data_IF_653192630571
#
_entry.id   IF_653192630571
#
_cell.length_a   1.000
_cell.length_b   1.000
_cell.length_c   1.000
_cell.angle_alpha   90.00
_cell.angle_beta   90.00
_cell.angle_gamma   90.00
#
_symmetry.space_group_name_H-M   'P 1'
#
loop_
_entity.id
_entity.type
_entity.pdbx_description
1 polymer ?
#
# COMPACT_ATOMS: atom_id res chain seq x y z
N UNK A 1 6.52 13.10 19.92
CA UNK A 1 7.28 13.99 21.17
C UNK A 1 8.38 14.89 20.76
N UNK A 2 9.65 13.85 20.31
CA UNK A 2 11.04 14.77 20.72
C UNK A 2 10.61 15.93 19.21
N UNK A 3 10.68 15.49 17.71
CA UNK A 3 9.85 16.52 16.93
C UNK A 3 9.64 17.73 17.32
N UNK A 4 8.30 17.66 18.44
CA UNK A 4 7.48 18.33 19.01
C UNK A 4 8.36 19.33 19.86
N UNK A 5 9.12 18.94 20.57
CA UNK A 5 9.92 19.49 21.65
C UNK A 5 10.69 20.34 21.22
N UNK A 6 11.93 19.89 20.11
CA UNK A 6 12.53 19.87 19.19
C UNK A 6 11.63 21.69 18.17
N UNK A 7 10.99 21.50 17.56
CA UNK A 7 10.31 22.18 16.90
C UNK A 7 10.08 23.64 18.09
N UNK A 8 9.29 23.69 19.34
CA UNK A 8 8.99 24.24 20.15
C UNK A 8 10.15 25.39 20.96
N UNK A 9 11.18 24.30 20.92
CA UNK A 9 12.12 24.79 21.74
C UNK A 9 13.13 26.24 20.80
N UNK A 10 13.57 25.51 19.64
CA UNK A 10 13.77 26.27 18.29
C UNK A 10 13.07 27.66 17.81
N UNK A 11 11.98 27.03 17.57
CA UNK A 11 10.44 28.27 17.38
C UNK A 11 9.90 29.48 18.34
N UNK A 12 10.25 28.69 19.56
CA UNK A 12 9.58 29.02 21.17
C UNK A 12 8.59 30.36 20.44
N UNK A 13 7.23 29.26 19.71
CA UNK A 13 5.85 30.28 19.40
C UNK A 13 5.59 30.49 20.89
N UNK A 14 4.44 31.43 20.69
CA UNK A 14 3.68 31.57 22.14
C UNK A 14 4.41 32.62 23.00
N UNK A 15 5.13 33.56 22.72
CA UNK A 15 6.08 34.25 23.61
C UNK A 15 6.54 34.00 24.88
N UNK A 16 7.26 32.02 23.77
CA UNK A 16 7.81 31.45 25.29
C UNK A 16 8.78 32.72 25.99
N UNK A 17 9.30 33.12 25.02
CA UNK A 17 10.58 34.08 25.69
C UNK A 17 10.07 34.96 26.64
N UNK A 18 9.27 35.57 26.89
CA UNK A 18 8.29 36.34 27.89
C UNK A 18 7.84 35.93 28.61
N UNK A 19 7.83 34.90 29.25
CA UNK A 19 7.49 34.05 30.27
C UNK A 19 8.47 33.98 31.69
N UNK A 20 7.95 34.19 32.52
CA UNK A 20 8.92 34.64 33.87
C UNK A 20 9.37 32.63 34.22
N UNK A 21 10.06 32.09 33.86
CA UNK A 21 10.78 31.24 33.95
C UNK A 21 11.43 30.29 33.44
N UNK A 22 11.39 29.46 33.18
CA UNK A 22 12.73 28.09 32.62
C UNK A 22 11.88 28.15 31.58
N UNK A 23 12.52 28.14 30.24
CA UNK A 23 12.15 27.81 28.87
C UNK A 23 11.39 26.72 28.13
N UNK A 24 12.60 25.93 29.40
CA UNK A 24 13.10 24.43 29.19
C UNK A 24 11.69 23.91 29.63
N UNK A 25 10.96 24.40 30.83
CA UNK A 25 10.13 23.34 32.09
C UNK A 25 8.63 23.69 30.78
N UNK A 26 8.10 25.24 30.32
CA UNK A 26 7.28 25.79 29.48
C UNK A 26 7.05 24.85 28.55
N UNK A 27 8.27 24.26 27.39
CA UNK A 27 8.00 23.63 26.36
C UNK A 27 8.25 22.02 26.93
N UNK A 28 9.21 22.02 27.62
CA UNK A 28 8.56 20.55 27.87
C UNK A 28 7.62 19.99 28.84
N UNK A 29 6.56 20.63 29.23
CA UNK A 29 5.26 20.75 29.62
C UNK A 29 3.95 20.93 27.97
N UNK A 30 4.44 21.45 27.53
CA UNK A 30 3.83 21.51 26.29
C UNK A 30 4.10 20.08 25.96
N UNK A 31 5.27 19.66 25.31
CA UNK A 31 5.44 18.49 24.58
C UNK A 31 4.71 17.40 25.12
N UNK A 32 4.84 17.26 26.54
CA UNK A 32 3.90 16.07 27.55
C UNK A 32 2.91 16.46 27.20
N UNK A 33 2.13 17.36 27.44
CA UNK A 33 0.72 17.66 26.93
C UNK A 33 0.45 16.89 25.79
N UNK A 34 0.95 17.45 24.48
CA UNK A 34 0.60 16.65 23.10
C UNK A 34 1.12 15.57 23.50
N UNK A 35 1.94 15.07 23.77
CA UNK A 35 2.33 13.38 23.58
C UNK A 35 1.25 12.78 24.43
N UNK A 36 0.57 13.27 25.29
CA UNK A 36 -0.42 12.39 26.07
C UNK A 36 -1.64 12.54 25.70
N UNK A 37 -2.10 13.71 24.95
CA UNK A 37 -3.05 13.95 23.50
C UNK A 37 -3.18 13.06 22.78
N UNK A 38 -1.85 12.64 21.96
CA UNK A 38 -1.48 12.18 21.13
C UNK A 38 -2.24 10.32 21.52
N UNK A 39 -1.20 10.11 22.92
CA UNK A 39 -1.25 8.68 23.30
C UNK A 39 -3.11 8.81 23.15
N UNK A 40 -3.66 9.08 24.13
CA UNK A 40 -5.26 9.10 24.12
C UNK A 40 -5.90 8.58 23.06
N UNK A 41 -5.33 9.62 21.97
CA UNK A 41 -6.20 8.60 20.37
C UNK A 41 -5.76 7.94 19.67
N UNK A 42 -4.37 7.37 20.00
CA UNK A 42 -3.84 6.64 19.68
C UNK A 42 -4.17 4.78 20.27
N UNK A 43 -4.26 4.85 21.23
CA UNK A 43 -3.96 3.96 22.37
C UNK A 43 -5.47 4.05 22.99
N UNK A 44 -5.61 4.75 24.35
CA UNK A 44 -7.02 4.75 24.73
C UNK A 44 -8.18 4.88 24.42
N UNK A 45 -8.54 5.49 23.13
CA UNK A 45 -9.64 5.75 22.30
C UNK A 45 -10.11 4.18 21.63
N UNK A 46 -9.30 3.89 21.32
CA UNK A 46 -8.86 2.54 20.13
C UNK A 46 -9.54 1.27 21.13
N UNK A 47 -8.86 1.52 22.22
CA UNK A 47 -9.53 0.57 23.17
C UNK A 47 -10.65 0.59 24.15
N UNK A 48 -10.91 2.08 24.42
CA UNK A 48 -12.42 1.81 24.83
C UNK A 48 -13.42 1.68 23.82
N UNK A 49 -13.36 1.83 22.28
CA UNK A 49 -13.89 1.96 21.21
C UNK A 49 -13.88 1.26 20.07
N UNK A 50 -13.48 -0.03 20.68
CA UNK A 50 -13.35 -0.73 19.18
C UNK A 50 -13.74 -0.83 18.09
N UNK A 51 -14.94 -0.83 17.86
CA UNK A 51 -16.17 -1.02 17.10
C UNK A 51 -16.09 0.05 16.10
N UNK A 52 -16.08 1.34 16.73
CA UNK A 52 -15.45 2.69 16.00
C UNK A 52 -14.14 2.54 15.24
N UNK A 53 -13.42 1.83 15.48
CA UNK A 53 -11.95 2.17 15.39
C UNK A 53 -11.76 0.90 14.00
N UNK A 54 -12.73 -0.06 14.11
CA UNK A 54 -11.94 -1.51 12.82
C UNK A 54 -11.72 -0.82 11.50
N UNK A 55 -10.92 -1.01 11.16
CA UNK A 55 -10.31 -0.74 9.64
C UNK A 55 -11.65 -0.80 8.69
N UNK A 56 -12.46 -1.65 8.84
CA UNK A 56 -13.72 -2.04 7.68
C UNK A 56 -14.55 -0.97 7.64
N UNK A 57 -14.87 -0.16 9.02
CA UNK A 57 -15.22 1.00 9.48
C UNK A 57 -14.69 2.61 9.14
N UNK A 58 -13.05 2.74 9.13
CA UNK A 58 -12.61 3.39 9.32
C UNK A 58 -12.50 4.32 7.33
N UNK A 59 -13.27 5.46 7.52
CA UNK A 59 -13.10 6.39 6.42
C UNK A 59 -12.51 7.20 6.37
N UNK A 60 -12.25 8.38 5.73
CA UNK A 60 -11.55 9.25 5.32
C UNK A 60 -11.92 10.48 6.13
N UNK A 61 -12.85 10.84 5.81
CA UNK A 61 -13.96 11.32 6.94
C UNK A 61 -13.40 11.32 9.31
N UNK A 62 -13.81 10.46 9.49
CA UNK A 62 -13.13 9.71 10.46
C UNK A 62 -11.90 9.95 10.60
N UNK A 63 -11.23 9.88 9.60
CA UNK A 63 -9.62 10.11 10.24
C UNK A 63 -8.95 11.75 10.29
N UNK A 64 -10.30 12.48 9.50
CA UNK A 64 -10.26 13.70 9.47
C UNK A 64 -10.75 14.04 10.63
N UNK A 65 -11.72 13.54 11.45
CA UNK A 65 -12.62 14.27 12.39
C UNK A 65 -11.98 13.85 13.75
N UNK A 66 -11.21 13.06 13.93
CA UNK A 66 -9.91 12.22 14.92
C UNK A 66 -8.99 13.03 14.82
N UNK A 67 -8.24 13.30 14.18
CA UNK A 67 -7.49 14.60 13.88
C UNK A 67 -7.67 15.69 14.29
N UNK A 68 -8.55 16.46 13.99
CA UNK A 68 -9.73 17.95 14.67
C UNK A 68 -9.14 17.47 16.11
N UNK A 69 -10.09 16.58 16.47
CA UNK A 69 -10.53 16.37 17.92
C UNK A 69 -9.25 16.40 18.61
N UNK A 70 -8.14 15.86 18.22
CA UNK A 70 -7.11 15.47 18.76
C UNK A 70 -6.28 16.92 18.70
N UNK A 71 -6.35 17.42 17.91
CA UNK A 71 -5.52 18.85 18.03
C UNK A 71 -6.23 20.06 18.44
N UNK A 72 -7.39 20.06 18.56
CA UNK A 72 -8.32 20.76 19.86
C UNK A 72 -7.55 19.93 20.91
N UNK A 73 -8.02 19.02 21.59
CA UNK A 73 -7.53 18.73 22.47
C UNK A 73 -5.92 19.27 23.41
N UNK A 74 -5.23 19.20 22.15
CA UNK A 74 -3.83 19.92 22.20
C UNK A 74 -3.75 20.92 22.74
N UNK A 75 -4.63 21.80 21.97
CA UNK A 75 -5.10 23.62 22.22
C UNK A 75 -5.57 23.86 22.94
N UNK A 76 -6.33 22.98 23.78
CA UNK A 76 -7.31 23.27 24.98
C UNK A 76 -6.07 23.00 26.13
N UNK A 77 -5.56 21.89 25.91
CA UNK A 77 -3.96 21.47 27.13
C UNK A 77 -2.92 22.67 27.10
N UNK A 78 -2.56 23.15 25.93
CA UNK A 78 -1.35 23.65 26.08
C UNK A 78 -1.88 25.80 26.55
N UNK A 79 -3.32 25.59 26.38
CA UNK A 79 -4.06 27.11 26.74
C UNK A 79 -3.86 26.78 28.03
N UNK A 80 -4.53 26.11 29.07
CA UNK A 80 -4.97 25.75 30.30
C UNK A 80 -3.58 25.62 31.15
N UNK A 81 -2.22 25.21 30.53
CA UNK A 81 -0.89 24.90 30.97
C UNK A 81 -0.72 26.59 31.29
N UNK A 82 -0.32 27.22 30.20
CA UNK A 82 0.06 28.49 29.58
C UNK A 82 -0.71 29.25 30.86
N UNK A 83 -2.15 29.51 30.53
CA UNK A 83 -2.87 30.25 31.08
C UNK A 83 -2.82 29.87 33.09
N UNK A 84 -2.35 28.95 33.69
CA UNK A 84 -2.18 28.82 34.55
C UNK A 84 -0.43 29.08 34.99
N UNK A 85 0.70 29.11 34.20
CA UNK A 85 1.84 29.59 34.08
C UNK A 85 1.45 31.13 34.33
N UNK A 86 1.09 31.72 33.80
CA UNK A 86 0.84 33.49 33.66
C UNK A 86 0.01 33.69 34.64
N UNK A 87 -0.40 33.22 35.40
CA UNK A 87 -1.67 33.33 36.15
C UNK A 87 -3.22 34.44 35.53
N UNK A 88 -3.09 33.91 34.49
CA UNK A 88 -4.53 34.58 33.66
C UNK A 88 -5.27 33.26 33.56
N UNK A 89 -6.20 33.14 34.48
CA UNK A 89 -6.98 31.83 34.16
C UNK A 89 -8.34 32.28 33.10
N UNK A 90 -8.67 31.72 31.64
CA UNK A 90 -9.48 31.71 30.94
C UNK A 90 -9.56 32.59 29.53
N UNK A 91 -8.25 33.55 29.69
CA UNK A 91 -8.17 34.47 28.69
C UNK A 91 -8.40 34.26 27.56
N UNK A 92 -9.32 34.53 26.67
CA UNK A 92 -10.01 34.05 25.19
C UNK A 92 -8.56 34.32 23.99
N UNK A 93 -7.96 35.18 24.66
CA UNK A 93 -6.91 35.76 23.25
C UNK A 93 -5.56 34.82 23.91
N UNK A 94 -5.15 34.27 24.68
CA UNK A 94 -4.55 32.76 24.71
C UNK A 94 -5.03 31.64 24.28
N UNK A 95 -5.99 31.69 24.12
CA UNK A 95 -6.99 30.40 23.30
C UNK A 95 -7.16 30.22 22.08
N UNK A 96 -7.33 31.70 21.33
CA UNK A 96 -7.07 31.71 19.95
C UNK A 96 -5.47 31.63 19.49
N UNK A 97 -4.17 32.25 20.25
CA UNK A 97 -3.42 32.33 20.10
C UNK A 97 -2.58 30.69 19.95
N UNK A 98 -2.93 29.83 20.68
CA UNK A 98 -2.55 28.31 21.52
C UNK A 98 -2.94 27.56 19.74
N UNK A 99 -4.62 27.70 19.47
CA UNK A 99 -5.21 27.25 18.63
C UNK A 99 -4.03 27.24 17.07
N UNK A 100 -4.13 28.55 17.22
CA UNK A 100 -3.69 29.12 15.75
C UNK A 100 -1.85 28.28 15.84
N UNK A 101 -1.46 28.78 16.67
CA UNK A 101 0.44 27.96 16.54
C UNK A 101 0.18 26.51 16.42
N UNK A 102 -0.93 25.77 17.19
CA UNK A 102 -1.28 24.35 17.28
C UNK A 102 -1.71 24.05 15.42
N UNK A 103 -2.15 24.78 14.71
CA UNK A 103 -2.65 24.84 13.12
C UNK A 103 -1.82 25.08 12.41
N UNK A 104 -0.67 25.77 12.60
CA UNK A 104 0.29 25.95 11.78
C UNK A 104 1.86 25.37 12.50
N UNK A 105 1.60 24.53 13.74
CA UNK A 105 2.27 23.44 13.63
C UNK A 105 2.16 22.24 13.63
N UNK A 106 1.22 21.69 13.27
CA UNK A 106 0.17 19.90 13.54
C UNK A 106 0.80 19.55 12.01
N UNK A 107 0.85 20.53 10.93
CA UNK A 107 1.68 19.85 9.73
C UNK A 107 2.91 19.16 9.63
N UNK A 108 3.90 19.86 10.13
CA UNK A 108 4.79 19.21 10.27
C UNK A 108 5.23 18.13 10.50
N UNK A 109 5.10 17.30 11.70
CA UNK A 109 4.85 16.43 11.97
C UNK A 109 4.09 14.73 11.53
N UNK A 110 2.78 15.60 11.27
CA UNK A 110 1.86 14.58 10.60
C UNK A 110 2.85 14.09 8.78
N UNK A 111 3.28 15.35 8.56
CA UNK A 111 3.94 15.51 6.94
C UNK A 111 5.21 14.29 7.16
N UNK A 112 6.21 14.61 7.96
CA UNK A 112 7.36 14.03 8.14
C UNK A 112 6.60 12.55 8.83
N UNK A 113 5.95 11.93 9.55
CA UNK A 113 5.29 10.67 9.63
C UNK A 113 4.67 10.03 8.22
N UNK A 114 3.72 10.65 7.61
CA UNK A 114 3.41 10.20 6.38
C UNK A 114 4.69 10.00 5.39
N UNK A 115 5.27 10.80 5.31
CA UNK A 115 6.72 10.37 4.40
C UNK A 115 7.64 9.51 5.30
N UNK A 116 7.95 9.32 6.65
CA UNK A 116 8.69 7.98 7.11
C UNK A 116 8.11 6.77 6.73
N UNK A 117 6.61 6.86 7.12
CA UNK A 117 6.22 5.70 6.90
C UNK A 117 5.90 5.11 5.11
N UNK A 118 6.01 6.43 4.47
CA UNK A 118 5.83 5.67 3.06
C UNK A 118 7.12 5.36 2.94
N UNK A 119 8.46 5.76 3.05
CA UNK A 119 9.95 5.53 2.76
C UNK A 119 10.35 3.97 3.55
N UNK A 120 9.69 3.77 4.57
CA UNK A 120 9.88 2.34 5.24
C UNK A 120 8.99 1.78 4.23
N UNK A 121 7.70 1.24 3.53
CA UNK A 121 6.80 0.93 3.13
C UNK A 121 7.73 0.27 1.49
N UNK A 122 8.04 1.60 0.72
CA UNK A 122 9.04 1.57 -0.29
C UNK A 122 10.50 0.26 -0.11
N UNK A 123 10.96 0.92 0.74
CA UNK A 123 12.52 0.20 1.53
C UNK A 123 11.98 -0.81 1.30
N UNK A 124 10.99 -1.88 1.88
CA UNK A 124 10.47 -2.67 1.51
C UNK A 124 10.39 -3.84 1.29
N UNK A 125 9.06 -2.82 0.22
CA UNK A 125 8.93 -3.30 -1.35
C UNK A 125 9.78 -3.61 -2.12
N UNK A 126 10.58 -3.08 -2.34
CA UNK A 126 11.94 -2.79 -3.31
C UNK A 126 12.84 -3.73 -2.45
N UNK A 127 13.33 -4.00 -1.40
CA UNK A 127 13.86 -5.14 -1.16
C UNK A 127 13.14 -6.68 -1.43
N UNK A 128 11.96 -7.00 -1.49
CA UNK A 128 11.50 -7.69 -1.39
C UNK A 128 11.04 -7.95 -2.86
N UNK A 129 10.73 -6.90 -3.88
CA UNK A 129 11.05 -7.23 -5.26
C UNK A 129 12.31 -7.60 -5.54
N UNK A 130 13.57 -7.15 -4.99
CA UNK A 130 14.81 -7.63 -5.54
C UNK A 130 15.26 -9.05 -5.35
N UNK A 131 14.87 -9.40 -4.18
CA UNK A 131 14.63 -10.65 -3.79
C UNK A 131 13.98 -11.52 -4.88
N UNK A 132 12.72 -11.36 -4.97
CA UNK A 132 12.15 -11.94 -6.19
C UNK A 132 12.56 -11.60 -7.69
N UNK A 133 12.99 -11.08 -7.98
CA UNK A 133 14.24 -10.87 -9.54
C UNK A 133 15.55 -11.65 -9.13
N UNK A 134 16.20 -11.46 -7.95
CA UNK A 134 17.06 -12.77 -7.90
C UNK A 134 17.11 -14.15 -8.18
N UNK A 135 15.45 -14.85 -8.12
CA UNK A 135 14.90 -16.26 -7.94
C UNK A 135 14.57 -16.50 -9.33
N UNK A 136 13.67 -15.03 -10.25
CA UNK A 136 13.97 -15.03 -11.60
C UNK A 136 15.35 -15.34 -12.76
N UNK A 137 16.07 -14.27 -12.17
CA UNK A 137 17.27 -14.37 -13.05
C UNK A 137 18.46 -15.21 -13.01
N UNK A 138 18.43 -16.21 -11.88
CA UNK A 138 18.82 -17.67 -11.93
C UNK A 138 18.57 -18.36 -12.53
N UNK A 139 17.29 -18.69 -13.24
CA UNK A 139 17.12 -19.28 -14.67
C UNK A 139 17.35 -19.21 -16.14
N UNK A 140 17.52 -17.41 -16.05
CA UNK A 140 18.30 -17.03 -17.52
C UNK A 140 19.43 -17.78 -17.44
N UNK A 141 19.98 -17.90 -16.79
CA UNK A 141 21.41 -18.55 -16.88
C UNK A 141 21.90 -19.58 -17.25
N UNK A 142 22.64 -20.15 -18.43
CA UNK A 142 22.18 -21.58 -19.14
C UNK A 142 23.15 -22.30 -18.62
N UNK A 143 23.16 -22.88 -17.15
CA UNK A 143 24.29 -23.56 -16.67
C UNK A 143 23.44 -24.60 -16.03
N UNK A 144 21.86 -24.56 -16.16
CA UNK A 144 21.38 -26.01 -15.50
C UNK A 144 20.15 -26.46 -16.41
N UNK A 145 20.70 -26.91 -17.51
CA UNK A 145 19.54 -27.72 -18.37
C UNK A 145 19.45 -29.15 -17.55
N UNK A 146 18.46 -29.32 -16.82
CA UNK A 146 17.68 -30.45 -16.19
C UNK A 146 16.48 -29.21 -15.79
N UNK A 147 15.67 -29.36 -16.58
CA UNK A 147 14.09 -28.95 -16.74
C UNK A 147 13.54 -30.54 -15.67
N UNK A 148 12.82 -29.89 -14.31
CA UNK A 148 12.76 -31.06 -13.45
C UNK A 148 11.51 -31.35 -14.22
N UNK A 149 10.89 -33.00 -14.05
CA UNK A 149 10.33 -33.76 -14.93
C UNK A 149 8.67 -33.56 -13.78
N UNK A 150 8.45 -32.70 -12.97
CA UNK A 150 7.65 -31.93 -12.33
C UNK A 150 6.95 -30.47 -12.94
N UNK A 151 7.57 -30.11 -13.59
CA UNK A 151 6.63 -29.15 -14.61
C UNK A 151 6.13 -29.52 -15.66
N UNK A 152 6.19 -31.07 -16.29
CA UNK A 152 5.33 -32.06 -17.25
C UNK A 152 4.10 -32.17 -16.89
N UNK A 153 3.62 -32.02 -15.51
CA UNK A 153 2.20 -32.43 -15.11
C UNK A 153 1.03 -31.90 -15.56
N UNK A 154 1.23 -30.39 -15.97
CA UNK A 154 0.38 -29.66 -16.12
C UNK A 154 0.31 -29.05 -17.85
N UNK A 155 0.23 -29.90 -18.52
CA UNK A 155 0.72 -29.28 -20.42
C UNK A 155 0.51 -27.68 -20.35
N UNK A 156 1.56 -26.98 -21.31
CA UNK A 156 1.60 -25.97 -21.77
C UNK A 156 0.24 -25.86 -22.86
N UNK A 157 -0.24 -26.80 -23.22
CA UNK A 157 -0.80 -27.11 -24.28
C UNK A 157 -2.14 -27.16 -23.95
N UNK A 158 -2.73 -26.90 -22.90
CA UNK A 158 -4.45 -26.97 -22.40
C UNK A 158 -4.93 -25.70 -23.17
N UNK A 159 -5.91 -26.16 -22.97
CA UNK A 159 -6.63 -25.05 -23.56
C UNK A 159 -7.80 -24.31 -22.43
N UNK A 160 -7.79 -23.39 -22.81
CA UNK A 160 -8.08 -22.29 -21.52
C UNK A 160 -9.32 -21.44 -22.87
N UNK A 161 -10.67 -21.98 -22.17
CA UNK A 161 -11.94 -21.86 -22.71
C UNK A 161 -12.25 -20.31 -22.44
N UNK A 162 -12.00 -19.19 -22.79
CA UNK A 162 -12.90 -17.92 -22.10
C UNK A 162 -13.90 -18.02 -23.12
N UNK A 163 -15.69 -18.12 -21.96
CA UNK A 163 -16.82 -18.40 -22.84
C UNK A 163 -17.37 -16.64 -22.39
N UNK A 164 -17.64 -15.76 -23.25
CA UNK A 164 -18.42 -14.79 -23.53
C UNK A 164 -19.91 -14.30 -23.20
N UNK A 165 -20.66 -13.37 -22.38
CA UNK A 165 -22.03 -13.61 -22.61
C UNK A 165 -22.91 -13.56 -23.97
N UNK A 166 -22.31 -13.69 -24.83
CA UNK A 166 -22.46 -13.24 -26.82
C UNK A 166 -22.26 -14.26 -27.57
N UNK A 167 -21.77 -15.84 -26.86
CA UNK A 167 -21.55 -16.52 -27.68
C UNK A 167 -20.18 -16.60 -28.49
N UNK A 168 -19.52 -15.22 -27.94
CA UNK A 168 -17.94 -15.09 -28.22
C UNK A 168 -17.29 -16.18 -27.48
N UNK A 169 -16.58 -17.13 -27.96
CA UNK A 169 -15.62 -17.75 -27.66
C UNK A 169 -14.12 -17.49 -27.82
N UNK A 170 -13.34 -17.52 -26.69
CA UNK A 170 -11.69 -17.17 -26.63
C UNK A 170 -10.91 -18.78 -26.17
N UNK A 171 -10.10 -19.43 -27.30
CA UNK A 171 -9.20 -20.53 -26.55
C UNK A 171 -7.96 -19.92 -26.96
N UNK A 172 -7.35 -20.23 -25.94
CA UNK A 172 -5.87 -20.07 -25.68
C UNK A 172 -5.02 -21.28 -24.65
N UNK A 173 -4.17 -21.35 -25.78
CA UNK A 173 -3.27 -22.49 -25.11
C UNK A 173 -3.13 -21.99 -23.54
N UNK A 174 -2.79 -22.50 -22.32
CA UNK A 174 -2.39 -22.22 -21.18
C UNK A 174 -0.57 -21.86 -20.76
N UNK A 175 -0.02 -21.98 -22.09
CA UNK A 175 1.29 -21.73 -21.86
C UNK A 175 1.22 -20.26 -23.11
N UNK A 176 0.34 -19.66 -23.60
CA UNK A 176 0.30 -18.66 -24.51
C UNK A 176 -0.54 -17.85 -23.57
N UNK A 177 -1.21 -17.80 -22.64
CA UNK A 177 -1.62 -16.82 -22.02
C UNK A 177 -0.76 -15.80 -21.19
N UNK A 178 -0.77 -14.77 -21.16
CA UNK A 178 -0.56 -13.58 -19.89
C UNK A 178 -1.10 -13.25 -19.08
N UNK A 179 -2.21 -12.24 -18.97
CA UNK A 179 -3.04 -12.14 -18.53
C UNK A 179 -4.75 -11.79 -18.91
N UNK A 180 -5.34 -11.50 -17.34
CA UNK A 180 -6.89 -11.07 -18.08
C UNK A 180 -6.77 -9.74 -16.96
N UNK A 181 -7.79 -9.16 -18.05
CA UNK A 181 -7.81 -7.50 -16.91
C UNK A 181 -9.42 -7.03 -16.81
N UNK A 182 -10.17 -6.70 -16.31
CA UNK A 182 -11.10 -6.65 -15.82
C UNK A 182 -11.61 -4.92 -16.60
N UNK A 183 -11.98 -4.86 -17.35
CA UNK A 183 -12.63 -3.03 -18.19
C UNK A 183 -13.96 -2.99 -18.37
N UNK A 184 -14.50 -2.58 -17.07
CA UNK A 184 -15.84 -2.33 -16.74
C UNK A 184 -16.73 -3.40 -16.56
N UNK A 185 -17.41 -4.18 -18.18
CA UNK A 185 -18.51 -5.06 -18.34
C UNK A 185 -17.46 -6.21 -18.88
N UNK A 186 -16.22 -6.15 -19.12
CA UNK A 186 -15.80 -7.07 -20.25
C UNK A 186 -14.12 -6.70 -19.59
N UNK A 187 -13.70 -8.04 -20.15
CA UNK A 187 -12.53 -8.71 -19.83
C UNK A 187 -11.59 -8.74 -20.77
N UNK A 188 -10.54 -7.85 -20.57
CA UNK A 188 -9.09 -8.01 -22.04
C UNK A 188 -8.57 -8.87 -21.76
N UNK A 189 -7.94 -10.38 -22.42
CA UNK A 189 -7.06 -11.38 -22.87
C UNK A 189 -6.07 -10.76 -23.55
N UNK A 190 -5.39 -11.18 -22.52
CA UNK A 190 -3.55 -10.96 -23.18
C UNK A 190 -3.32 -12.12 -23.57
N UNK A 191 -2.62 -11.99 -24.36
CA UNK A 191 -1.94 -13.85 -25.18
C UNK A 191 -0.58 -13.90 -26.19
N UNK A 192 -0.02 -14.86 -26.23
CA UNK A 192 0.89 -14.63 -27.55
C UNK A 192 0.05 -15.46 -28.07
N UNK A 193 0.08 -15.00 -29.54
CA UNK A 193 -0.73 -15.50 -31.12
C UNK A 193 0.42 -16.30 -32.01
N UNK A 194 0.11 -17.55 -32.45
CA UNK A 194 1.22 -18.57 -33.71
C UNK A 194 0.68 -17.72 -34.52
N UNK A 195 0.33 -16.83 -34.72
CA UNK A 195 0.08 -16.51 -36.65
C UNK A 195 0.94 -15.95 -37.21
N UNK A 196 2.21 -15.88 -36.94
CA UNK A 196 3.25 -15.92 -37.72
C UNK A 196 4.65 -15.78 -37.01
N UNK A 197 5.64 -16.23 -37.75
CA UNK A 197 7.20 -16.99 -37.28
C UNK A 197 7.45 -15.94 -35.95
N UNK A 198 7.18 -14.89 -35.69
CA UNK A 198 7.42 -14.22 -34.30
C UNK A 198 6.27 -14.04 -33.65
N UNK A 199 6.35 -14.28 -32.13
CA UNK A 199 5.31 -14.82 -31.03
C UNK A 199 4.95 -13.15 -30.76
N UNK A 200 3.70 -12.70 -31.46
CA UNK A 200 3.21 -11.60 -31.44
C UNK A 200 2.18 -11.23 -30.22
N UNK A 201 2.40 -10.80 -29.34
CA UNK A 201 1.51 -10.74 -28.42
C UNK A 201 0.00 -9.74 -29.00
N UNK A 202 -0.87 -10.67 -28.84
CA UNK A 202 -2.13 -10.04 -29.03
C UNK A 202 -2.90 -9.63 -27.69
N UNK A 203 -4.29 -8.80 -27.75
CA UNK A 203 -5.45 -9.21 -26.78
C UNK A 203 -6.30 -9.05 -27.61
N UNK A 204 -7.70 -9.85 -26.55
CA UNK A 204 -8.92 -9.90 -27.09
C UNK A 204 -9.79 -9.20 -26.01
N UNK A 205 -11.46 -8.54 -26.12
CA UNK A 205 -12.00 -7.93 -25.36
C UNK A 205 -13.06 -8.79 -26.00
N UNK A 206 -13.57 -9.45 -24.24
CA UNK A 206 -14.83 -10.44 -23.94
C UNK A 206 -15.69 -9.91 -22.89
N UNK A 207 -17.35 -10.42 -23.69
CA UNK A 207 -17.98 -9.75 -22.72
C UNK A 207 -18.11 -11.04 -21.34
N UNK A 208 -17.27 -10.38 -20.00
CA UNK A 208 -17.16 -11.64 -19.09
C UNK A 208 -17.02 -11.18 -17.72
N UNK A 209 -17.45 -12.24 -16.67
CA UNK A 209 -17.12 -11.75 -15.23
C UNK A 209 -14.79 -11.83 -15.07
N UNK A 210 -14.45 -11.02 -14.07
CA UNK A 210 -13.56 -11.78 -13.74
C UNK A 210 -13.75 -13.05 -13.34
N UNK A 211 -14.63 -13.32 -12.75
CA UNK A 211 -15.34 -14.74 -11.70
C UNK A 211 -15.04 -15.89 -13.15
N UNK A 212 -15.99 -15.12 -14.06
CA UNK A 212 -16.04 -16.87 -15.10
C UNK A 212 -14.63 -16.55 -15.55
N UNK A 213 -13.76 -15.61 -15.75
CA UNK A 213 -12.30 -15.65 -16.28
C UNK A 213 -11.23 -16.50 -15.38
N UNK A 214 -11.34 -16.67 -14.19
CA UNK A 214 -11.12 -17.52 -12.96
C UNK A 214 -11.49 -18.64 -12.98
N UNK A 215 -12.58 -18.74 -13.39
CA UNK A 215 -13.13 -20.53 -13.51
C UNK A 215 -12.69 -20.90 -14.57
N UNK A 216 -12.07 -20.18 -16.20
CA UNK A 216 -11.40 -20.41 -17.27
C UNK A 216 -10.44 -21.22 -16.80
N UNK A 217 -9.83 -20.40 -15.79
CA UNK A 217 -8.19 -20.79 -15.95
C UNK A 217 -7.97 -21.53 -14.34
N UNK A 218 -9.05 -22.12 -13.75
CA UNK A 218 -8.67 -22.75 -12.32
C UNK A 218 -8.15 -24.04 -12.63
N UNK A 219 -7.93 -24.67 -13.83
CA UNK A 219 -7.03 -26.01 -13.92
C UNK A 219 -5.42 -25.73 -14.07
N UNK A 220 -5.32 -24.69 -13.95
CA UNK A 220 -3.94 -23.77 -14.42
C UNK A 220 -3.07 -23.67 -12.72
N UNK A 221 -3.01 -23.95 -12.01
CA UNK A 221 -2.05 -23.88 -11.00
C UNK A 221 -1.11 -22.42 -11.08
N UNK A 222 -0.73 -21.93 -12.00
CA UNK A 222 0.29 -21.15 -12.43
C UNK A 222 -0.23 -20.13 -12.87
N UNK A 223 -1.55 -20.25 -13.08
CA UNK A 223 -2.40 -18.81 -13.45
C UNK A 223 -3.09 -18.37 -12.20
N UNK A 224 -3.01 -17.09 -11.43
CA UNK A 224 -3.50 -17.36 -10.37
C UNK A 224 -3.89 -15.36 -10.36
N UNK A 225 -4.73 -15.40 -9.32
CA UNK A 225 -5.42 -13.97 -9.30
C UNK A 225 -4.45 -13.01 -8.24
N UNK A 226 -3.90 -11.88 -8.92
CA UNK A 226 -2.54 -11.09 -8.64
C UNK A 226 -3.43 -9.82 -7.87
N UNK A 227 -4.69 -9.29 -8.81
CA UNK A 227 -5.64 -7.64 -8.45
C UNK A 227 -7.22 -8.72 -8.55
N UNK A 228 -7.49 -7.01 -7.35
CA UNK A 228 -9.03 -7.60 -7.65
C UNK A 228 -9.44 -7.44 -9.21
N UNK A 229 -8.50 -6.97 -9.80
CA UNK A 229 -9.21 -6.89 -11.67
C UNK A 229 -8.06 -7.30 -12.38
N UNK A 230 -7.08 -8.14 -12.17
CA UNK A 230 -6.43 -9.04 -12.39
C UNK A 230 -5.97 -10.91 -12.67
N UNK A 231 -5.81 -11.15 -13.74
CA UNK A 231 -5.25 -12.42 -13.60
C UNK A 231 -3.76 -12.41 -14.54
N UNK A 232 -2.99 -13.43 -13.72
CA UNK A 232 -2.03 -13.52 -14.60
C UNK A 232 -1.12 -14.62 -14.03
N UNK A 233 0.27 -15.00 -15.62
CA UNK A 233 0.67 -16.10 -15.75
C UNK A 233 1.70 -16.30 -15.05
N UNK A 234 2.16 -16.73 -13.53
CA UNK A 234 3.26 -16.64 -12.78
C UNK A 234 4.66 -17.17 -13.80
N UNK A 235 4.15 -18.07 -15.03
CA UNK A 235 5.54 -18.21 -15.23
C UNK A 235 5.89 -17.40 -16.78
N UNK A 236 5.23 -16.26 -17.16
CA UNK A 236 5.33 -15.49 -17.81
C UNK A 236 5.86 -14.16 -17.02
N UNK A 237 5.92 -13.86 -15.42
CA UNK A 237 7.16 -13.12 -15.39
C UNK A 237 8.44 -13.10 -15.02
N UNK A 238 9.35 -11.92 -15.67
CA UNK A 238 10.57 -11.76 -15.94
C UNK A 238 11.11 -10.38 -14.75
N UNK A 239 9.77 -9.62 -14.77
CA UNK A 239 10.94 -9.06 -13.30
C UNK A 239 9.56 -8.15 -12.88
N UNK A 240 9.75 -7.78 -11.00
CA UNK A 240 9.09 -7.62 -10.16
C UNK A 240 9.75 -6.40 -9.81
N UNK A 241 8.61 -5.20 -10.05
CA UNK A 241 8.95 -4.01 -9.59
C UNK A 241 8.20 -3.71 -8.02
N UNK A 242 8.80 -2.88 -7.05
CA UNK A 242 8.06 -2.43 -5.87
C UNK A 242 8.15 -0.95 -5.78
N UNK A 243 7.11 -0.48 -5.75
CA UNK A 243 6.39 0.58 -4.92
C UNK A 243 5.78 0.45 -3.95
N UNK A 244 5.88 2.17 -3.63
CA UNK A 244 5.35 2.08 -1.96
C UNK A 244 3.70 1.78 -1.64
N UNK A 245 3.00 1.48 -2.82
CA UNK A 245 2.14 0.87 -3.30
C UNK A 245 1.90 -0.63 -2.77
N UNK A 246 2.66 -1.66 -3.29
CA UNK A 246 2.85 -2.58 -3.45
C UNK A 246 3.83 -3.50 -4.53
N UNK A 247 3.48 -3.98 -5.56
CA UNK A 247 4.20 -4.76 -6.21
C UNK A 247 3.50 -4.70 -8.08
N UNK A 248 4.24 -4.48 -9.28
CA UNK A 248 3.45 -4.17 -10.44
C UNK A 248 4.88 -5.88 -10.78
N UNK A 249 4.23 -6.55 -11.80
CA UNK A 249 4.65 -7.62 -12.97
C UNK A 249 4.88 -7.28 -14.04
N UNK A 250 6.15 -7.50 -14.54
CA UNK A 250 6.73 -6.88 -15.92
C UNK A 250 6.69 -8.80 -16.49
N UNK A 251 5.66 -9.01 -17.77
CA UNK A 251 5.54 -10.18 -18.41
C UNK A 251 6.41 -10.03 -19.33
N UNK A 252 7.25 -11.27 -19.95
CA UNK A 252 7.47 -11.32 -21.02
C UNK A 252 7.40 -11.07 -22.30
N UNK A 253 8.00 -9.91 -23.05
CA UNK A 253 7.46 -9.03 -24.19
C UNK A 253 6.18 -8.32 -23.78
N UNK A 254 6.03 -7.74 -22.72
CA UNK A 254 4.64 -7.52 -22.03
C UNK A 254 5.06 -5.66 -22.62
N UNK A 255 4.19 -4.87 -22.73
CA UNK A 255 5.15 -3.34 -22.54
C UNK A 255 4.07 -3.22 -20.98
N UNK A 256 2.51 -3.53 -20.93
CA UNK A 256 1.92 -3.68 -19.91
C UNK A 256 2.42 -4.19 -18.43
N UNK A 257 2.29 -3.44 -17.61
CA UNK A 257 2.88 -3.16 -15.97
C UNK A 257 1.41 -4.31 -15.25
N UNK A 258 1.19 -5.56 -14.75
CA UNK A 258 -0.07 -5.84 -14.30
C UNK A 258 0.78 -5.40 -12.47
N UNK A 259 -0.53 -4.92 -11.95
CA UNK A 259 -0.28 -4.70 -10.65
C UNK A 259 -0.54 -5.82 -9.47
N UNK A 260 0.09 -5.59 -8.17
CA UNK A 260 -0.25 -6.86 -7.32
C UNK A 260 -0.93 -5.96 -6.11
N UNK A 261 -2.58 -6.39 -5.46
CA UNK A 261 -2.45 -5.94 -4.36
C UNK A 261 -1.64 -6.48 -3.72
N UNK A 262 -2.10 -5.83 -2.36
CA UNK A 262 -1.70 -6.51 -0.97
C UNK A 262 -2.04 -7.90 -0.12
N UNK A 263 -3.14 -8.19 -0.85
CA UNK A 263 -4.36 -8.85 -0.03
C UNK A 263 -3.65 -10.42 -1.35
N UNK A 264 -3.17 -10.35 -2.43
CA UNK A 264 -2.39 -11.30 -3.27
C UNK A 264 -0.91 -11.40 -3.29
N UNK A 265 -0.15 -10.22 -2.69
CA UNK A 265 1.30 -10.16 -2.69
C UNK A 265 1.72 -11.20 -2.26
N UNK A 266 1.45 -11.82 -0.86
CA UNK A 266 2.11 -13.12 -0.05
C UNK A 266 1.94 -14.33 -1.36
N UNK A 267 0.86 -14.58 -1.99
CA UNK A 267 0.41 -15.37 -2.80
C UNK A 267 1.56 -15.78 -3.76
N UNK A 268 1.84 -14.29 -4.49
CA UNK A 268 2.56 -14.36 -5.27
C UNK A 268 3.67 -14.21 -5.23
N UNK A 269 4.44 -13.62 -4.16
CA UNK A 269 5.82 -13.88 -3.67
C UNK A 269 6.15 -15.45 -3.81
N UNK A 270 5.19 -16.73 -2.81
CA UNK A 270 5.45 -17.65 -3.08
C UNK A 270 5.73 -18.43 -4.04
N UNK A 271 4.93 -18.45 -5.24
CA UNK A 271 4.83 -18.67 -6.51
C UNK A 271 5.71 -18.62 -7.17
N UNK A 272 6.51 -16.92 -6.89
CA UNK A 272 7.76 -16.82 -7.38
C UNK A 272 8.74 -17.63 -6.92
N UNK A 273 8.73 -17.69 -5.52
CA UNK A 273 10.49 -18.22 -4.77
C UNK A 273 10.22 -20.45 -4.94
N UNK A 274 9.02 -20.47 -5.23
CA UNK A 274 8.81 -22.17 -5.33
C UNK A 274 8.80 -21.84 -6.78
N UNK A 275 9.07 -21.31 -7.71
CA UNK A 275 9.38 -21.57 -8.98
C UNK A 275 10.99 -21.90 -9.42
N UNK A 276 12.02 -21.83 -7.99
CA UNK A 276 13.26 -21.96 -8.37
C UNK A 276 13.48 -22.89 -7.47
N UNK A 277 12.73 -23.48 -6.76
CA UNK A 277 13.21 -25.11 -6.44
C UNK A 277 12.85 -26.03 -6.55
N UNK A 278 11.94 -25.87 -7.94
CA UNK A 278 11.57 -27.19 -8.77
C UNK A 278 12.59 -27.20 -10.02
#
# INVERSE_FOLDING_TARGET
>A
SAIIFLILYILQPFGISRIKGSVFGVVAGSALIAAGASGVFTYLLPALFPAYYKEQNWTLGKHVLNLLLMLLLIAVGIWAYQSWLMGMWLDKRLFFLALSWVMVLAPFPTIFFLMWNRNLQLTRNLKEAMEMNGHLSRRISPEVGIASLEDKVFSSEEALVFAGGTKEMLEVKAGDFLYAEAKGNYVKVGYRSDSDKEKKITWRLLRATMKQAEEAVSACPFIIRCHRAFLVNIRMVVKVDGNSQGYKLNLEGCEEEVPVSRAYAKEVKALIENRTKS
#
